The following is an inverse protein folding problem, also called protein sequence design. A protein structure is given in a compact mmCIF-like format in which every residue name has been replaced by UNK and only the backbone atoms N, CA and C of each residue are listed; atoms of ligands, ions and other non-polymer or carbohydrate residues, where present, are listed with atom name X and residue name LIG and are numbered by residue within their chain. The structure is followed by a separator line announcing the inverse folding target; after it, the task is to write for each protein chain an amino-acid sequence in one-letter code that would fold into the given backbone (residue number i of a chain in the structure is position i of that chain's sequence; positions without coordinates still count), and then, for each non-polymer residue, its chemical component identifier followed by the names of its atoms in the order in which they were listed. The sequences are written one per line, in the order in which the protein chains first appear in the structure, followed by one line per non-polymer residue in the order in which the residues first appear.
data_IF_905517521955
#
_entry.id   IF_905517521955
#
_cell.length_a   1.000
_cell.length_b   1.000
_cell.length_c   1.000
_cell.angle_alpha   90.00
_cell.angle_beta   90.00
_cell.angle_gamma   90.00
#
_symmetry.space_group_name_H-M   'P 1'
#
loop_
_entity.id
_entity.type
_entity.pdbx_description
1 polymer ?
#
# COMPACT_ATOMS: atom_id res chain seq x y z
N UNK A 1 9.40 -16.19 10.13
CA UNK A 1 8.67 -15.39 11.28
C UNK A 1 7.15 -15.34 11.13
N UNK A 2 6.48 -15.67 11.99
CA UNK A 2 5.00 -16.76 12.61
C UNK A 2 4.34 -15.09 11.40
N UNK A 3 3.11 -16.27 10.89
CA UNK A 3 2.44 -15.68 9.77
C UNK A 3 1.35 -14.79 10.51
N UNK A 4 1.66 -13.42 10.95
CA UNK A 4 1.04 -12.32 11.47
C UNK A 4 0.50 -12.37 10.65
N UNK A 5 -1.15 -12.63 11.31
CA UNK A 5 -2.43 -11.91 10.56
C UNK A 5 -2.51 -10.41 10.24
N UNK A 6 -2.48 -10.04 8.87
CA UNK A 6 -2.60 -9.07 8.11
C UNK A 6 -3.64 -8.53 8.72
N UNK A 7 -3.12 -6.74 9.37
CA UNK A 7 -4.46 -6.29 9.88
C UNK A 7 -4.65 -4.60 8.46
N UNK A 8 -5.92 -3.87 8.38
CA UNK A 8 -5.85 -2.95 7.13
C UNK A 8 -6.79 -1.99 8.59
N UNK A 9 -6.30 -0.47 8.11
CA UNK A 9 -7.47 0.49 8.46
C UNK A 9 -8.56 0.87 7.59
N UNK A 10 -9.88 0.92 8.18
CA UNK A 10 -11.52 1.16 7.24
C UNK A 10 -11.47 1.77 7.83
N UNK A 11 -12.28 2.73 7.16
CA UNK A 11 -13.17 4.01 7.42
C UNK A 11 -14.42 3.95 6.74
N UNK A 12 -15.52 4.54 7.76
CA UNK A 12 -16.59 4.90 7.06
C UNK A 12 -16.60 6.28 6.30
N UNK A 13 -16.96 6.25 4.94
CA UNK A 13 -16.93 7.28 3.78
C UNK A 13 -17.64 8.26 4.21
N UNK A 14 -18.57 8.47 4.92
CA UNK A 14 -19.66 9.45 5.19
C UNK A 14 -19.20 9.95 6.21
N UNK A 15 -18.86 8.87 7.58
CA UNK A 15 -18.19 9.92 8.65
C UNK A 15 -16.81 9.03 9.22
N UNK A 16 -15.68 10.12 8.22
CA UNK A 16 -14.70 9.20 8.29
C UNK A 16 -13.94 9.87 9.63
N UNK A 17 -14.44 10.11 10.87
CA UNK A 17 -13.88 9.70 12.19
C UNK A 17 -14.05 8.42 12.60
N UNK A 18 -15.13 7.95 12.14
CA UNK A 18 -15.61 6.09 12.45
C UNK A 18 -14.30 5.47 11.92
N UNK A 19 -13.67 5.14 12.32
CA UNK A 19 -12.17 4.25 11.68
C UNK A 19 -12.05 3.41 12.27
N UNK A 20 -11.21 1.67 12.06
CA UNK A 20 -10.98 0.65 13.09
C UNK A 20 -9.85 0.05 12.08
N UNK A 21 -9.41 -0.22 12.79
CA UNK A 21 -8.07 -1.35 12.56
C UNK A 21 -8.56 -2.49 12.37
N UNK A 22 -8.66 -3.50 10.86
CA UNK A 22 -9.61 -4.54 10.82
C UNK A 22 -8.64 -5.61 10.43
N UNK A 23 -8.45 -6.63 11.50
CA UNK A 23 -7.64 -8.03 11.12
C UNK A 23 -8.31 -8.91 10.13
N UNK A 24 -7.66 -9.63 9.37
CA UNK A 24 -7.63 -10.22 8.27
C UNK A 24 -7.27 -12.11 7.98
N UNK A 25 -7.67 -12.68 8.99
CA UNK A 25 -7.03 -13.84 9.52
C UNK A 25 -7.18 -14.73 7.91
N UNK A 26 -8.47 -14.29 7.27
CA UNK A 26 -8.33 -15.00 5.70
C UNK A 26 -7.99 -14.58 4.70
N UNK A 27 -6.53 -14.07 5.00
CA UNK A 27 -5.98 -13.23 3.74
C UNK A 27 -5.06 -14.06 3.32
N UNK A 28 -4.90 -15.30 3.70
CA UNK A 28 -3.34 -16.56 3.74
C UNK A 28 -4.38 -17.12 2.69
N UNK A 29 -3.39 -18.02 2.26
CA UNK A 29 -2.06 -17.76 1.70
C UNK A 29 -2.54 -16.75 0.40
N UNK A 30 -1.72 -15.88 0.28
CA UNK A 30 -1.89 -14.97 -0.97
C UNK A 30 -1.97 -15.43 -1.98
N UNK A 31 -2.30 -14.84 -3.42
CA UNK A 31 -2.92 -15.47 -4.87
C UNK A 31 -1.33 -15.10 -5.48
N UNK A 32 -1.00 -15.96 -6.42
CA UNK A 32 0.36 -15.77 -7.52
C UNK A 32 -0.06 -14.84 -7.86
N UNK A 33 1.34 -13.78 -7.97
CA UNK A 33 1.40 -12.67 -8.81
C UNK A 33 1.06 -12.50 -10.40
N UNK A 34 0.62 -11.87 -11.00
CA UNK A 34 0.46 -11.70 -12.18
C UNK A 34 1.93 -11.18 -12.88
N UNK A 35 1.91 -11.05 -14.29
CA UNK A 35 3.15 -10.59 -15.08
C UNK A 35 3.10 -9.01 -14.10
N UNK A 36 4.07 -9.01 -14.69
CA UNK A 36 4.36 -7.20 -14.56
C UNK A 36 3.92 -6.81 -13.17
N UNK A 37 4.25 -7.47 -11.84
CA UNK A 37 3.45 -6.71 -10.81
C UNK A 37 4.39 -7.53 -9.47
N UNK A 38 4.30 -6.12 -8.66
CA UNK A 38 5.25 -6.28 -7.35
C UNK A 38 4.09 -6.51 -5.83
N UNK A 39 4.17 -8.05 -5.32
CA UNK A 39 3.77 -7.78 -3.93
C UNK A 39 4.43 -6.84 -3.28
N UNK A 40 3.50 -5.74 -2.14
CA UNK A 40 4.25 -4.71 -1.31
C UNK A 40 3.79 -4.97 0.20
N UNK A 41 4.46 -4.59 0.89
CA UNK A 41 3.87 -4.39 2.54
C UNK A 41 4.58 -3.04 2.92
N UNK A 42 3.84 -2.58 3.29
CA UNK A 42 4.28 -0.83 3.65
C UNK A 42 4.75 -1.33 4.81
N UNK A 43 6.03 -0.51 5.23
CA UNK A 43 7.21 -0.52 5.97
C UNK A 43 6.94 0.89 6.99
N UNK A 44 7.14 1.74 6.36
CA UNK A 44 7.01 3.32 6.98
C UNK A 44 5.69 4.16 6.44
N UNK A 45 5.05 4.65 6.93
CA UNK A 45 4.16 5.96 6.50
C UNK A 45 4.35 7.36 6.89
N UNK A 46 3.82 7.99 6.03
CA UNK A 46 4.20 9.66 6.63
C UNK A 46 2.57 10.18 7.09
N UNK A 47 2.23 10.49 8.51
CA UNK A 47 2.01 11.07 9.31
C UNK A 47 1.30 12.30 8.81
N UNK A 48 0.51 12.93 7.92
CA UNK A 48 0.06 14.37 7.95
C UNK A 48 -1.38 14.32 7.74
N UNK A 49 -1.46 16.01 7.52
CA UNK A 49 -2.81 16.68 7.87
C UNK A 49 -3.25 16.18 6.28
N UNK A 50 -2.96 15.77 5.27
CA UNK A 50 -3.08 15.44 4.15
C UNK A 50 -4.12 13.65 4.07
N UNK A 51 -3.62 13.30 5.26
CA UNK A 51 -4.58 11.95 5.50
C UNK A 51 -5.91 11.80 5.63
N UNK A 52 -6.17 13.04 6.50
CA UNK A 52 -7.06 13.87 6.58
C UNK A 52 -7.96 14.11 5.27
N UNK A 53 -7.65 15.21 4.54
CA UNK A 53 -8.25 14.89 3.32
C UNK A 53 -8.01 14.14 2.42
N UNK A 54 -7.66 13.32 2.51
CA UNK A 54 -7.87 11.86 2.09
C UNK A 54 -8.65 11.15 1.94
N UNK A 55 -9.54 11.17 3.01
CA UNK A 55 -10.67 10.61 3.60
C UNK A 55 -11.87 11.55 3.27
N UNK A 56 -12.01 12.76 3.25
CA UNK A 56 -12.44 14.37 4.01
C UNK A 56 -13.30 14.43 1.77
N UNK A 57 -11.88 14.23 0.82
CA UNK A 57 -12.23 14.25 -0.20
C UNK A 57 -12.47 13.26 -1.47
N UNK A 58 -12.34 12.05 -0.79
CA UNK A 58 -12.14 10.98 -0.71
C UNK A 58 -13.19 10.48 -2.41
N UNK A 59 -14.76 10.81 -1.79
CA UNK A 59 -15.46 10.42 -3.35
C UNK A 59 -15.31 11.48 -4.18
N UNK A 60 -14.90 13.02 -4.47
CA UNK A 60 -14.52 13.66 -5.27
C UNK A 60 -13.37 13.26 -6.01
N UNK A 61 -12.37 13.07 -5.40
CA UNK A 61 -11.06 12.72 -5.73
C UNK A 61 -10.58 11.34 -6.21
N UNK A 62 -12.06 10.55 -6.01
CA UNK A 62 -11.92 9.03 -6.54
C UNK A 62 -10.60 7.91 -5.67
N UNK A 63 -10.12 8.80 -4.51
CA UNK A 63 -8.99 8.61 -3.61
C UNK A 63 -9.00 7.03 -2.93
N UNK A 64 -10.73 6.93 -2.63
CA UNK A 64 -11.60 5.54 -2.05
C UNK A 64 -10.84 4.46 -3.06
N UNK A 65 -10.86 4.60 -4.48
CA UNK A 65 -10.58 3.82 -5.52
C UNK A 65 -9.18 3.40 -5.28
N UNK A 66 -7.95 3.97 -5.04
CA UNK A 66 -6.65 3.73 -5.18
C UNK A 66 -6.11 2.25 -4.22
N UNK A 67 -6.68 1.95 -3.63
CA UNK A 67 -6.79 0.80 -2.23
C UNK A 67 -8.24 0.47 -1.88
N UNK A 68 -8.56 -0.65 -2.61
CA UNK A 68 -9.84 -1.24 -2.58
C UNK A 68 -10.15 -2.37 -1.33
N UNK A 69 -11.18 -2.03 -1.14
CA UNK A 69 -11.07 -3.65 0.57
C UNK A 69 -10.69 -4.61 -0.39
N UNK A 70 -9.98 -5.17 0.69
CA UNK A 70 -9.42 -6.78 0.38
C UNK A 70 -10.64 -7.66 0.48
N UNK A 71 -10.89 -8.70 -0.59
CA UNK A 71 -11.89 -9.74 -0.40
C UNK A 71 -12.08 -10.51 0.37
N UNK A 72 -11.26 -10.74 2.07
CA UNK A 72 -11.13 -10.96 3.02
C UNK A 72 -11.79 -10.00 4.28
N UNK A 73 -11.92 -8.66 3.58
CA UNK A 73 -12.54 -8.22 4.68
C UNK A 73 -13.83 -8.23 5.41
N UNK A 74 -14.16 -8.30 6.68
CA UNK A 74 -15.12 -9.33 7.34
C UNK A 74 -16.38 -7.91 7.37
N UNK A 75 -17.11 -8.74 7.72
CA UNK A 75 -18.55 -7.85 8.10
C UNK A 75 -18.28 -7.42 9.69
N UNK A 76 -18.59 -5.79 9.79
CA UNK A 76 -19.88 -4.89 8.86
C UNK A 76 -19.00 -4.30 7.68
N UNK A 77 -17.34 -4.52 7.68
CA UNK A 77 -16.59 -3.63 6.77
C UNK A 77 -16.42 -4.18 5.67
N UNK A 78 -16.98 -5.65 4.56
CA UNK A 78 -16.88 -5.66 3.56
C UNK A 78 -18.02 -5.15 2.90
N UNK A 79 -18.90 -3.64 3.20
CA UNK A 79 -19.93 -2.83 2.15
C UNK A 79 -18.33 -2.10 1.67
N UNK A 80 -18.58 -1.99 0.46
CA UNK A 80 -17.93 -1.02 -0.19
C UNK A 80 -18.22 0.22 -0.63
N UNK A 81 -19.47 0.40 -1.08
CA UNK A 81 -20.44 1.49 -0.43
C UNK A 81 -20.06 2.52 0.47
N UNK A 82 -20.35 1.88 1.96
CA UNK A 82 -20.27 2.66 3.17
C UNK A 82 -19.01 2.39 3.36
N UNK A 83 -17.42 1.44 3.32
CA UNK A 83 -16.51 1.50 4.11
C UNK A 83 -15.33 1.98 2.86
N UNK A 84 -14.65 1.95 3.39
CA UNK A 84 -13.16 2.65 2.64
C UNK A 84 -11.71 2.63 3.45
N UNK A 85 -10.59 2.40 2.43
CA UNK A 85 -9.24 2.88 2.95
C UNK A 85 -8.83 4.00 2.56
N UNK A 86 -7.77 4.75 3.19
CA UNK A 86 -7.21 5.85 2.88
C UNK A 86 -5.74 5.16 2.28
N UNK A 87 -4.99 6.20 1.98
CA UNK A 87 -3.76 6.00 1.44
C UNK A 87 -2.63 7.02 2.89
N UNK A 88 -1.30 6.67 2.35
CA UNK A 88 -0.80 7.39 2.92
C UNK A 88 0.41 7.63 1.88
N UNK A 89 1.57 8.80 1.80
CA UNK A 89 2.88 8.83 1.33
C UNK A 89 3.92 7.76 1.88
N UNK A 90 4.66 7.19 1.88
CA UNK A 90 5.33 5.68 2.49
C UNK A 90 6.56 5.04 1.53
N UNK A 91 6.95 4.13 2.68
CA UNK A 91 7.91 3.35 1.65
C UNK A 91 7.02 1.75 2.46
N UNK A 92 7.17 0.78 1.53
CA UNK A 92 7.01 -0.48 1.06
C UNK A 92 8.05 -1.12 0.96
N UNK A 93 8.15 -2.44 1.16
CA UNK A 93 8.80 -3.62 0.85
C UNK A 93 8.31 -4.31 -0.06
N UNK A 94 9.23 -4.83 -0.96
CA UNK A 94 9.26 -5.90 -2.16
C UNK A 94 8.90 -6.96 -1.53
N UNK A 95 7.97 -7.86 -0.87
CA UNK A 95 7.99 -8.98 -0.98
C UNK A 95 8.09 -10.10 -2.14
N UNK A 96 7.73 -10.30 -3.30
CA UNK A 96 7.48 -10.81 -4.24
C UNK A 96 7.35 -10.10 -5.66
N UNK A 97 8.15 -10.31 -6.57
CA UNK A 97 7.96 -9.64 -7.75
C UNK A 97 8.31 -10.82 -8.89
N UNK A 98 7.37 -10.18 -10.10
CA UNK A 98 7.36 -10.86 -11.20
C UNK A 98 8.41 -9.57 -12.49
N UNK A 99 8.53 -8.98 -11.80
CA UNK A 99 9.66 -7.60 -13.02
C UNK A 99 10.90 -7.86 -12.55
N UNK A 100 11.48 -8.40 -13.35
CA UNK A 100 13.46 -9.23 -12.77
C UNK A 100 14.33 -8.16 -12.36
N UNK A 101 13.95 -6.51 -12.94
CA UNK A 101 15.20 -5.74 -12.50
C UNK A 101 14.42 -5.25 -10.69
N UNK A 102 13.31 -5.77 -10.37
CA UNK A 102 12.91 -5.35 -8.91
C UNK A 102 13.03 -6.40 -8.38
N UNK A 103 14.05 -7.11 -7.50
CA UNK A 103 13.79 -8.60 -7.30
C UNK A 103 13.33 -8.09 -5.47
N UNK A 104 12.77 -9.44 -4.67
CA UNK A 104 12.20 -9.16 -4.04
C UNK A 104 13.45 -8.76 -2.58
N UNK A 105 13.23 -7.89 -1.39
CA UNK A 105 13.96 -7.32 -0.47
C UNK A 105 14.27 -5.53 -0.57
N UNK A 106 13.66 -5.45 -2.23
CA UNK A 106 13.96 -4.06 -2.95
C UNK A 106 12.93 -3.26 -1.80
N UNK A 107 13.11 -2.16 -1.74
CA UNK A 107 11.59 -0.71 -1.45
C UNK A 107 11.33 0.18 -2.17
N UNK A 108 10.08 0.53 -1.91
CA UNK A 108 9.87 1.31 -2.46
C UNK A 108 9.29 2.64 -2.25
N UNK A 109 9.15 3.69 -2.37
CA UNK A 109 8.27 4.99 -2.30
C UNK A 109 7.45 5.21 -3.07
N UNK A 110 6.30 5.65 -2.32
CA UNK A 110 5.14 5.96 -2.75
C UNK A 110 3.88 5.94 -2.66
N UNK A 111 2.86 6.45 -2.77
CA UNK A 111 1.48 6.02 -2.38
C UNK A 111 0.94 4.95 -1.63
N UNK A 112 0.72 4.81 -0.29
CA UNK A 112 0.65 2.57 0.02
C UNK A 112 -0.53 3.17 0.66
N UNK A 113 -1.05 1.88 0.98
CA UNK A 113 -1.91 1.98 2.16
C UNK A 113 -1.55 1.48 3.66
N UNK A 114 -2.51 2.46 4.72
CA UNK A 114 -2.46 1.78 6.21
C UNK A 114 -2.59 0.67 6.37
N UNK A 115 -1.91 -0.16 6.86
CA UNK A 115 -1.92 -1.56 7.45
C UNK A 115 -0.43 -2.32 7.19
N UNK A 116 -0.45 -3.72 7.22
CA UNK A 116 0.10 -4.58 7.40
C UNK A 116 -0.31 -5.34 6.22
N UNK A 117 -1.60 -5.60 5.61
CA UNK A 117 -1.34 -6.48 4.42
C UNK A 117 -0.78 -6.19 3.43
N UNK A 118 -0.19 -7.16 2.82
CA UNK A 118 0.31 -6.77 1.44
C UNK A 118 -0.40 -6.35 0.03
N UNK A 119 0.04 -5.59 -0.44
CA UNK A 119 -0.86 -5.14 -1.63
C UNK A 119 -0.49 -5.75 -2.95
N UNK A 120 -0.74 -5.85 -3.59
CA UNK A 120 -0.91 -6.77 -5.37
C UNK A 120 -0.53 -5.43 -6.41
N UNK A 121 0.42 -4.72 -7.11
CA UNK A 121 0.19 -3.86 -8.02
C UNK A 121 0.92 -4.27 -8.97
N UNK A 122 0.01 -4.06 -10.31
CA UNK A 122 0.95 -4.15 -11.82
C UNK A 122 1.32 -2.77 -11.81
N UNK A 123 2.71 -2.69 -12.25
CA UNK A 123 3.47 -2.02 -13.19
C UNK A 123 4.72 -2.28 -14.04
N UNK A 124 4.43 -1.18 -14.75
CA UNK A 124 6.17 -0.80 -15.74
C UNK A 124 6.66 0.30 -15.22
N UNK A 125 7.96 -0.30 -15.88
CA UNK A 125 8.99 0.35 -15.28
C UNK A 125 9.18 2.04 -16.74
N UNK A 126 9.81 3.17 -16.09
CA UNK A 126 9.92 4.12 -16.46
C UNK A 126 10.60 3.96 -17.47
N UNK A 127 10.77 4.33 -19.04
CA UNK A 127 11.37 4.82 -20.18
C UNK A 127 12.86 5.26 -20.11
N UNK A 128 13.02 6.12 -18.96
CA UNK A 128 14.09 6.73 -18.96
C UNK A 128 14.78 6.85 -17.66
N UNK A 129 13.98 6.77 -16.60
CA UNK A 129 14.11 6.73 -15.34
C UNK A 129 14.33 5.47 -15.06
N UNK A 130 15.62 5.09 -14.06
CA UNK A 130 15.80 3.95 -13.93
C UNK A 130 14.96 3.63 -12.93
N UNK A 131 15.12 4.31 -11.73
CA UNK A 131 14.61 3.56 -10.62
C UNK A 131 13.37 4.44 -10.34
N UNK A 132 12.02 4.07 -11.35
CA UNK A 132 11.18 4.83 -11.69
C UNK A 132 10.40 3.93 -11.95
N UNK A 133 9.01 3.51 -11.41
CA UNK A 133 8.23 2.67 -11.90
C UNK A 133 6.48 3.65 -12.14
N UNK A 134 5.84 2.98 -12.95
CA UNK A 134 4.24 3.43 -12.76
C UNK A 134 3.50 2.39 -13.02
N UNK A 135 2.63 2.21 -11.50
CA UNK A 135 1.15 1.58 -11.43
C UNK A 135 0.27 1.78 -12.36
N UNK A 136 0.00 0.02 -12.85
CA UNK A 136 -1.00 0.12 -13.98
C UNK A 136 -1.95 -0.41 -13.81
N UNK A 137 -2.10 -0.83 -12.12
CA UNK A 137 -3.32 -1.63 -11.82
C UNK A 137 -4.77 -0.29 -12.17
N UNK A 138 -6.25 -0.80 -13.20
CA UNK A 138 -6.91 -0.16 -13.79
C UNK A 138 -7.48 0.32 -12.57
N UNK A 139 -7.87 0.12 -11.51
CA UNK A 139 -8.69 1.06 -10.78
C UNK A 139 -8.04 2.07 -10.14
N UNK A 140 -7.24 2.41 -10.56
CA UNK A 140 -5.68 3.70 -9.92
C UNK A 140 -5.46 4.60 -11.48
N UNK A 141 -5.76 4.11 -12.45
CA UNK A 141 -5.83 4.65 -13.87
C UNK A 141 -6.59 5.84 -13.93
N UNK A 142 -7.74 6.37 -12.82
CA UNK A 142 -8.64 7.58 -13.69
C UNK A 142 -8.34 8.76 -12.49
N UNK A 143 -7.25 8.50 -11.28
CA UNK A 143 -6.65 9.36 -10.01
C UNK A 143 -5.13 10.06 -11.10
N UNK A 144 -4.80 11.46 -10.89
CA UNK A 144 -3.90 11.78 -11.41
C UNK A 144 -2.49 10.81 -10.65
N UNK A 145 -1.91 10.82 -12.43
CA UNK A 145 -0.57 10.45 -12.59
C UNK A 145 0.36 10.07 -11.20
N UNK A 146 0.21 10.99 -10.46
CA UNK A 146 1.66 11.07 -9.36
C UNK A 146 0.90 10.03 -8.52
N UNK A 147 -0.08 9.51 -7.95
CA UNK A 147 -0.21 8.40 -7.45
C UNK A 147 -0.33 7.06 -7.64
N UNK A 148 0.10 7.21 -9.06
CA UNK A 148 0.79 5.90 -9.98
C UNK A 148 2.52 5.78 -9.71
N UNK A 149 2.65 6.89 -9.38
CA UNK A 149 4.62 6.63 -9.44
C UNK A 149 4.91 6.64 -8.16
N UNK A 150 6.32 5.64 -8.01
CA UNK A 150 6.51 4.93 -7.81
C UNK A 150 8.53 5.26 -7.67
N UNK A 151 9.51 5.47 -6.38
CA UNK A 151 10.73 5.46 -6.51
C UNK A 151 11.06 4.22 -6.23
N UNK A 152 12.11 3.13 -7.04
CA UNK A 152 12.66 1.62 -6.22
C UNK A 152 13.91 2.17 -5.60
N UNK A 153 14.51 1.44 -4.68
CA UNK A 153 15.53 1.19 -3.94
C UNK A 153 15.91 -0.11 -3.56
N UNK A 154 16.83 -0.38 -4.90
CA UNK A 154 17.41 -2.27 -4.38
C UNK A 154 18.13 -2.16 -3.67
N UNK A 155 18.12 -3.21 -3.24
CA UNK A 155 19.11 -3.72 -1.93
C UNK A 155 20.58 -3.70 -2.29
N UNK A 156 21.01 -3.60 -3.45
CA UNK A 156 22.23 -3.56 -4.06
C UNK A 156 23.15 -2.16 -4.19
N UNK A 157 21.93 -1.24 -3.90
CA UNK A 157 22.16 0.55 -4.54
C UNK A 157 22.34 1.10 -2.73
N UNK A 158 23.32 1.99 -2.33
CA UNK A 158 23.78 2.41 -1.14
C UNK A 158 22.41 2.76 -0.14
N UNK A 159 21.62 3.59 -0.48
CA UNK A 159 20.60 3.79 -0.23
C UNK A 159 19.40 2.60 0.83
N UNK A 160 19.79 1.30 -0.60
CA UNK A 160 18.69 -0.12 0.01
C UNK A 160 18.84 -0.37 1.92
N UNK A 161 20.10 -0.51 1.41
CA UNK A 161 20.60 -0.96 3.01
C UNK A 161 20.01 -0.22 4.21
N UNK A 162 20.37 1.16 4.39
CA UNK A 162 20.26 2.08 5.16
C UNK A 162 18.24 2.32 5.70
N UNK A 163 17.52 2.07 4.40
CA UNK A 163 16.25 2.37 4.45
C UNK A 163 15.72 0.86 4.95
N UNK A 164 16.42 -0.18 5.00
CA UNK A 164 16.12 -1.64 4.98
C UNK A 164 16.50 -1.53 6.30
N UNK A 165 17.82 -1.49 7.38
CA UNK A 165 18.37 -1.23 8.69
C UNK A 165 16.94 0.06 9.26
N UNK A 166 16.70 1.43 8.60
CA UNK A 166 15.48 1.75 9.47
C UNK A 166 14.14 1.67 9.22
N UNK A 167 14.04 0.81 8.45
CA UNK A 167 12.53 -0.15 8.28
C UNK A 167 12.53 -1.18 8.91
N UNK A 168 13.26 -1.57 9.43
CA UNK A 168 13.67 -3.14 10.09
C UNK A 168 12.60 -3.83 11.01
N UNK A 169 11.67 -3.15 11.38
CA UNK A 169 9.82 -3.15 11.75
C UNK A 169 9.69 -3.08 11.02
N UNK A 170 8.22 -4.11 11.04
CA UNK A 170 6.85 -4.00 10.42
C UNK A 170 6.10 -2.71 10.67
N UNK A 171 5.64 -2.11 10.09
CA UNK A 171 4.95 -0.92 10.28
C UNK A 171 4.00 -0.90 11.82
N UNK A 172 4.05 -1.44 12.41
CA UNK A 172 3.48 -1.51 13.78
C UNK A 172 3.89 -0.21 15.00
N UNK A 173 4.83 0.12 15.17
CA UNK A 173 5.13 1.87 15.65
C UNK A 173 4.28 2.78 15.38
N UNK A 174 4.26 3.09 13.90
CA UNK A 174 2.94 4.00 13.24
C UNK A 174 1.78 4.20 13.13
N UNK A 175 1.42 2.84 14.09
CA UNK A 175 -0.30 2.51 13.95
C UNK A 175 -0.30 2.35 15.67
N UNK A 176 -0.01 1.81 16.17
CA UNK A 176 0.24 1.82 17.88
C UNK A 176 -0.36 3.08 18.43
N UNK A 177 -0.27 3.68 18.26
CA UNK A 177 -0.53 4.49 19.44
C UNK A 177 -1.15 6.34 18.58
N UNK A 178 -2.58 6.53 18.49
CA UNK A 178 -3.70 7.35 18.42
C UNK A 178 -4.87 6.53 19.33
#
# INVERSE_FOLDING_TARGET
MADEIPTVQILDKENYFSQALVPLPNALPYAPLPPSSLRLRTSVLSLTVNNFTYAALGTVLKWWDVHPLPPSTPAPYNDSAKYGRISAWGYAEVLDSTVPSIPAGSHVWGYVPLGTLPEDLSVKLHPEISDQIFVTSAHRQHVMPIYNRYFVYLPSTPRGPEIAQKTAGVAYDAALRV
#
